data_IF_912211195958
#
_entry.id   IF_912211195958
#
_cell.length_a   1.000
_cell.length_b   1.000
_cell.length_c   1.000
_cell.angle_alpha   90.00
_cell.angle_beta   90.00
_cell.angle_gamma   90.00
#
_symmetry.space_group_name_H-M   'P 1'
#
loop_
_entity.id
_entity.type
_entity.pdbx_description
1 polymer ?
#
# COMPACT_ATOMS: atom_id res chain seq x y z
N UNK A 1 29.52 7.51 42.59
CA UNK A 1 29.99 6.59 40.86
C UNK A 1 28.22 6.53 40.49
N UNK A 2 28.58 7.03 39.77
CA UNK A 2 27.05 6.94 38.55
C UNK A 2 27.30 6.32 37.88
N UNK A 3 25.60 5.21 37.54
CA UNK A 3 26.03 3.67 36.92
C UNK A 3 25.77 4.24 35.33
N UNK A 4 26.73 3.89 34.82
CA UNK A 4 25.92 3.94 33.07
C UNK A 4 25.03 3.32 32.83
N UNK A 5 24.04 3.82 31.60
CA UNK A 5 23.15 2.31 31.35
C UNK A 5 23.79 1.72 30.40
N UNK A 6 24.21 0.27 30.09
CA UNK A 6 25.01 -0.21 28.69
C UNK A 6 23.95 -0.92 28.06
N UNK A 7 24.00 0.11 26.87
CA UNK A 7 22.92 -0.18 25.85
C UNK A 7 23.44 -1.35 24.88
N UNK A 8 22.71 -2.53 24.41
CA UNK A 8 22.61 -3.82 23.70
C UNK A 8 23.52 -3.29 22.53
N UNK A 9 24.51 -4.43 22.16
CA UNK A 9 25.28 -3.87 20.59
C UNK A 9 24.29 -4.15 19.47
N UNK A 10 24.01 -2.64 19.02
CA UNK A 10 23.25 -2.86 17.42
C UNK A 10 23.81 -3.85 16.63
N UNK A 11 22.78 -4.98 16.16
CA UNK A 11 22.51 -5.61 15.05
C UNK A 11 23.35 -4.52 13.39
N UNK A 12 24.79 -5.01 13.24
CA UNK A 12 24.91 -4.64 11.69
C UNK A 12 24.17 -4.82 10.87
N UNK A 13 23.12 -4.03 10.44
CA UNK A 13 23.18 -5.03 9.07
C UNK A 13 23.52 -4.29 8.22
N UNK A 14 24.33 -5.01 7.42
CA UNK A 14 25.28 -4.88 6.00
C UNK A 14 24.50 -4.37 5.22
N UNK A 15 24.44 -2.97 5.16
CA UNK A 15 24.27 -2.08 3.51
C UNK A 15 25.61 -2.55 2.57
N UNK A 16 24.78 -3.84 1.69
CA UNK A 16 25.37 -3.98 0.20
C UNK A 16 25.71 -2.37 -0.22
N UNK A 17 26.52 -2.47 -0.46
CA UNK A 17 27.09 -0.95 -1.57
C UNK A 17 26.14 -1.22 -2.93
N UNK A 18 25.02 -0.85 -2.98
CA UNK A 18 24.61 -0.10 -4.64
C UNK A 18 24.95 1.21 -5.00
N UNK A 19 26.56 1.16 -5.81
CA UNK A 19 26.79 1.99 -6.50
C UNK A 19 25.51 2.69 -7.13
N UNK A 20 25.51 4.27 -7.34
CA UNK A 20 24.93 5.04 -8.04
C UNK A 20 25.54 5.40 -9.38
N UNK A 21 25.44 4.36 -10.15
CA UNK A 21 26.24 5.12 -11.37
C UNK A 21 25.27 6.32 -12.10
N UNK A 22 25.30 7.38 -11.94
CA UNK A 22 24.78 8.76 -12.80
C UNK A 22 25.53 8.97 -14.31
N UNK A 23 25.16 7.95 -15.31
CA UNK A 23 25.03 8.13 -16.24
C UNK A 23 24.22 9.06 -16.95
N UNK A 24 24.91 9.97 -17.59
CA UNK A 24 23.75 11.29 -18.42
C UNK A 24 23.57 11.26 -19.99
N UNK A 25 22.41 10.73 -20.37
CA UNK A 25 22.39 10.16 -21.77
C UNK A 25 21.75 12.01 -22.58
N UNK A 26 22.99 12.24 -22.56
CA UNK A 26 22.43 13.47 -23.81
C UNK A 26 22.53 12.45 -24.67
N UNK A 27 20.56 13.06 -25.54
CA UNK A 27 19.97 12.29 -26.33
C UNK A 27 20.15 14.05 -27.48
N UNK A 28 20.82 13.73 -28.39
CA UNK A 28 20.44 14.33 -29.41
C UNK A 28 20.47 12.96 -31.20
N UNK A 29 18.66 13.79 -31.48
CA UNK A 29 17.69 13.56 -32.73
C UNK A 29 18.42 12.26 -33.68
N UNK A 30 17.10 11.60 -33.66
CA UNK A 30 16.73 11.23 -35.23
C UNK A 30 17.96 10.44 -35.91
N UNK A 31 17.55 8.60 -35.62
CA UNK A 31 17.24 7.76 -36.74
C UNK A 31 17.39 6.27 -35.79
N UNK A 32 16.51 5.40 -36.37
CA UNK A 32 16.72 4.37 -35.28
C UNK A 32 17.56 3.09 -36.13
N UNK A 33 18.45 2.75 -35.16
CA UNK A 33 18.72 1.66 -35.18
C UNK A 33 20.10 1.24 -34.31
N UNK A 34 20.48 0.53 -33.79
CA UNK A 34 21.39 0.32 -32.75
C UNK A 34 21.64 -1.24 -32.80
N UNK A 35 22.77 -2.32 -33.58
CA UNK A 35 22.86 -3.25 -33.11
C UNK A 35 24.50 -3.41 -32.58
N UNK A 36 24.48 -4.12 -31.92
CA UNK A 36 26.05 -4.27 -31.13
C UNK A 36 26.91 -5.59 -31.91
N UNK A 37 28.27 -5.00 -32.44
CA UNK A 37 28.91 -6.05 -32.58
C UNK A 37 30.26 -5.27 -32.19
N UNK A 38 31.44 -5.58 -30.76
CA UNK A 38 32.16 -5.66 -30.91
C UNK A 38 33.05 -6.05 -31.88
N UNK A 39 34.18 -5.38 -32.65
CA UNK A 39 35.42 -6.31 -33.28
C UNK A 39 36.53 -5.07 -32.66
N UNK A 40 37.84 -5.29 -31.98
CA UNK A 40 38.64 -4.71 -31.67
C UNK A 40 39.80 -4.67 -32.66
N UNK A 41 40.43 -3.70 -32.71
CA UNK A 41 41.88 -3.53 -34.00
C UNK A 41 43.22 -3.16 -33.43
N UNK A 42 44.25 -3.81 -33.70
CA UNK A 42 45.23 -3.55 -32.97
C UNK A 42 46.22 -2.24 -33.91
N UNK A 43 46.83 -1.68 -33.14
CA UNK A 43 47.83 -0.73 -33.76
C UNK A 43 48.94 -1.07 -34.42
N UNK A 44 48.79 -0.26 -35.98
CA UNK A 44 49.78 -0.22 -37.03
C UNK A 44 50.00 0.81 -37.78
N UNK A 45 51.56 0.74 -38.23
CA UNK A 45 52.75 1.85 -38.71
C UNK A 45 51.77 3.25 -39.62
N UNK A 46 52.37 4.05 -39.47
CA UNK A 46 52.16 5.26 -40.62
C UNK A 46 52.41 5.43 -41.76
N UNK A 47 51.90 5.49 -43.02
CA UNK A 47 53.17 6.48 -43.64
C UNK A 47 53.00 7.97 -44.00
N UNK A 48 53.59 8.92 -43.78
CA UNK A 48 53.70 10.28 -44.35
C UNK A 48 53.73 10.57 -45.46
N UNK A 49 52.76 11.52 -46.36
CA UNK A 49 52.98 12.27 -47.38
C UNK A 49 52.46 13.61 -47.19
N UNK A 50 53.31 14.46 -48.22
CA UNK A 50 53.24 15.85 -48.03
C UNK A 50 52.99 16.28 -49.06
N UNK A 51 53.03 17.83 -48.83
CA UNK A 51 52.40 19.28 -49.43
C UNK A 51 50.87 19.33 -49.44
N UNK A 52 50.59 20.91 -49.43
CA UNK A 52 51.26 22.25 -49.34
C UNK A 52 49.83 22.98 -49.24
N UNK A 53 49.89 24.21 -48.89
CA UNK A 53 49.30 25.13 -48.06
C UNK A 53 48.06 25.85 -48.80
N UNK A 54 47.19 26.19 -48.29
CA UNK A 54 46.13 27.25 -48.65
C UNK A 54 45.81 28.31 -47.46
N UNK A 55 45.79 29.20 -47.38
CA UNK A 55 45.65 30.23 -46.11
C UNK A 55 44.13 29.92 -45.95
N UNK A 56 43.83 30.57 -44.89
CA UNK A 56 42.69 31.88 -44.92
C UNK A 56 42.56 31.14 -42.76
N UNK A 57 43.19 32.41 -42.25
CA UNK A 57 42.61 33.11 -40.69
C UNK A 57 41.30 32.83 -40.19
N UNK A 58 41.33 32.24 -39.04
CA UNK A 58 40.51 33.46 -38.05
C UNK A 58 40.79 32.89 -36.43
N UNK A 59 41.13 33.59 -35.32
CA UNK A 59 41.04 34.00 -33.98
C UNK A 59 40.43 32.53 -33.22
N UNK A 60 40.88 31.54 -32.65
CA UNK A 60 40.15 31.11 -31.33
C UNK A 60 41.17 31.40 -30.18
N UNK A 61 41.05 32.36 -29.04
CA UNK A 61 41.57 32.62 -27.81
C UNK A 61 41.16 31.08 -27.34
N UNK A 62 42.40 30.84 -26.08
CA UNK A 62 42.61 29.92 -25.14
C UNK A 62 41.53 30.38 -24.18
N UNK A 63 40.51 29.58 -24.08
CA UNK A 63 40.10 29.35 -22.55
C UNK A 63 40.35 27.72 -22.25
N UNK A 64 41.20 27.84 -21.05
CA UNK A 64 41.54 26.93 -20.17
C UNK A 64 39.94 26.54 -19.11
N UNK A 65 39.67 25.40 -18.93
CA UNK A 65 38.93 24.73 -18.40
C UNK A 65 39.20 25.21 -16.49
N UNK A 66 38.49 26.17 -15.87
CA UNK A 66 38.11 26.16 -14.65
C UNK A 66 37.02 25.68 -13.96
N UNK A 67 36.84 24.77 -13.11
CA UNK A 67 36.73 24.36 -11.67
C UNK A 67 35.23 24.79 -11.34
N UNK A 68 34.46 23.86 -11.63
CA UNK A 68 32.75 23.74 -10.99
C UNK A 68 32.71 23.65 -9.70
N UNK A 69 33.30 24.43 -8.86
CA UNK A 69 32.75 24.92 -7.22
C UNK A 69 33.20 26.49 -7.53
N UNK A 70 32.15 27.43 -7.53
CA UNK A 70 32.42 29.19 -8.21
C UNK A 70 32.25 29.41 -5.92
N UNK A 71 33.49 29.71 -5.70
CA UNK A 71 33.50 30.91 -4.78
C UNK A 71 33.82 31.93 -5.55
N UNK A 72 32.94 32.86 -5.23
CA UNK A 72 32.81 34.49 -5.87
C UNK A 72 34.02 35.23 -5.23
N UNK A 73 34.87 35.37 -6.46
CA UNK A 73 35.94 36.26 -6.01
C UNK A 73 35.60 37.97 -5.59
N UNK A 74 35.65 38.37 -4.11
CA UNK A 74 34.92 39.71 -3.91
C UNK A 74 36.25 40.57 -4.24
N UNK A 75 35.31 41.77 -4.68
CA UNK A 75 36.04 43.16 -4.60
C UNK A 75 36.48 44.37 -3.34
N UNK A 76 37.45 44.07 -3.18
CA UNK A 76 38.17 44.91 -2.31
C UNK A 76 37.29 46.13 -2.07
N UNK A 77 35.99 46.27 -1.16
CA UNK A 77 35.47 47.41 -1.10
C UNK A 77 34.18 47.04 0.44
N UNK A 78 34.54 48.52 1.26
CA UNK A 78 34.32 48.31 3.03
C UNK A 78 33.62 47.18 3.62
N UNK A 79 34.15 46.73 4.79
CA UNK A 79 34.41 45.35 5.28
C UNK A 79 32.57 45.19 6.40
N UNK A 80 31.65 46.51 6.09
CA UNK A 80 30.31 46.05 6.70
C UNK A 80 29.35 45.53 5.78
N UNK A 81 29.44 45.25 4.42
CA UNK A 81 28.38 45.16 3.20
C UNK A 81 28.84 43.03 3.03
N UNK A 82 30.32 42.57 3.44
CA UNK A 82 30.50 41.24 3.07
C UNK A 82 29.74 40.69 4.62
N UNK A 83 29.37 41.07 5.59
CA UNK A 83 29.18 40.60 6.95
C UNK A 83 27.62 39.97 6.44
N UNK A 84 26.63 40.99 6.04
CA UNK A 84 25.33 41.11 5.81
C UNK A 84 24.93 40.29 4.68
N UNK A 85 25.36 40.30 3.96
CA UNK A 85 25.10 39.30 2.54
C UNK A 85 25.77 37.84 2.95
N UNK A 86 27.04 37.24 3.27
CA UNK A 86 27.40 36.46 4.23
C UNK A 86 26.29 35.57 5.48
N UNK A 87 25.48 36.69 6.28
CA UNK A 87 24.35 36.32 6.95
C UNK A 87 23.47 36.05 6.69
N UNK A 88 23.27 36.71 5.28
CA UNK A 88 21.81 36.23 4.33
C UNK A 88 21.99 35.14 4.16
N UNK A 89 22.82 34.70 3.39
CA UNK A 89 23.19 33.43 2.38
C UNK A 89 22.91 31.94 3.23
N UNK A 90 23.83 32.30 4.78
CA UNK A 90 24.07 31.33 5.60
C UNK A 90 22.46 31.06 6.41
N UNK A 91 21.35 32.10 6.36
CA UNK A 91 20.66 32.10 7.33
C UNK A 91 19.52 31.37 5.92
N UNK A 92 19.77 31.45 4.69
CA UNK A 92 18.88 30.76 4.21
C UNK A 92 19.22 29.49 3.79
N UNK A 93 20.69 28.89 3.30
CA UNK A 93 21.05 27.81 3.42
C UNK A 93 20.87 26.53 5.02
N UNK A 94 20.15 27.54 5.82
CA UNK A 94 20.12 27.17 7.08
C UNK A 94 18.72 26.70 7.00
N UNK A 95 17.93 27.42 6.25
CA UNK A 95 16.38 27.35 6.28
C UNK A 95 16.12 26.21 5.14
N UNK A 96 16.74 26.02 3.93
CA UNK A 96 16.43 25.35 3.04
C UNK A 96 17.25 23.78 3.68
N UNK A 97 17.73 23.29 4.57
CA UNK A 97 18.76 22.13 4.96
C UNK A 97 16.94 21.60 5.92
N UNK A 98 17.05 22.84 6.92
CA UNK A 98 15.84 22.44 7.67
C UNK A 98 14.47 22.13 7.18
N UNK A 99 14.32 22.98 5.86
CA UNK A 99 13.23 22.18 4.87
C UNK A 99 13.27 20.91 4.42
N UNK A 100 14.50 21.07 4.04
CA UNK A 100 14.88 19.20 3.11
C UNK A 100 14.50 17.85 4.72
N UNK A 101 15.08 18.91 5.72
CA UNK A 101 15.12 17.36 7.10
C UNK A 101 13.95 17.26 7.54
N UNK A 102 12.83 18.16 7.41
CA UNK A 102 11.47 18.08 7.47
C UNK A 102 10.55 17.51 6.67
N UNK A 103 10.84 17.69 5.50
CA UNK A 103 10.38 16.94 4.49
C UNK A 103 10.41 15.25 4.21
N UNK A 104 11.82 15.24 4.79
CA UNK A 104 12.35 13.99 5.19
C UNK A 104 11.75 13.15 6.26
N UNK A 105 11.73 13.93 7.22
CA UNK A 105 10.75 13.35 8.64
C UNK A 105 9.42 13.00 7.74
N UNK A 106 8.71 14.11 7.17
CA UNK A 106 7.72 14.02 7.03
C UNK A 106 7.27 12.66 6.02
N UNK A 107 7.98 12.40 5.23
CA UNK A 107 8.01 11.00 4.31
C UNK A 107 8.19 10.11 4.93
N UNK A 108 9.59 10.03 6.31
CA UNK A 108 9.54 8.72 6.48
C UNK A 108 8.41 8.47 7.46
N UNK A 109 7.88 9.42 8.11
CA UNK A 109 6.74 9.07 9.10
C UNK A 109 5.36 9.08 8.58
N UNK A 110 5.46 9.21 7.02
CA UNK A 110 4.21 9.03 6.14
C UNK A 110 4.15 7.74 5.59
N UNK A 111 5.67 6.72 5.45
CA UNK A 111 6.18 5.52 5.02
C UNK A 111 5.50 4.15 6.43
N UNK A 112 6.39 4.80 7.89
CA UNK A 112 6.25 4.34 8.26
C UNK A 112 4.90 3.94 8.78
N UNK A 113 3.93 5.04 9.02
CA UNK A 113 2.14 4.77 9.13
C UNK A 113 1.67 3.67 8.07
N UNK A 114 2.12 4.03 6.48
CA UNK A 114 1.60 3.08 5.66
C UNK A 114 1.89 1.58 5.91
N UNK A 115 3.11 1.45 6.45
CA UNK A 115 3.63 0.18 7.13
C UNK A 115 2.72 -0.27 8.06
N UNK A 116 2.60 0.54 8.93
CA UNK A 116 1.68 0.06 10.42
C UNK A 116 -0.22 -0.23 9.91
N UNK A 117 -0.22 0.55 8.83
CA UNK A 117 -1.98 0.17 8.51
C UNK A 117 -1.75 -1.10 7.26
N UNK A 118 -0.89 -1.29 6.94
CA UNK A 118 -0.71 -2.42 5.92
C UNK A 118 -0.48 -3.77 7.11
N UNK A 119 0.23 -3.98 7.92
CA UNK A 119 0.83 -4.51 8.80
C UNK A 119 -0.96 -5.45 10.05
N UNK A 120 -1.78 -3.54 10.12
CA UNK A 120 -3.25 -3.84 10.75
C UNK A 120 -3.57 -4.65 10.12
N UNK A 121 -4.02 -3.84 8.69
CA UNK A 121 -4.79 -5.02 7.69
C UNK A 121 -4.44 -6.26 7.52
N UNK A 122 -3.27 -6.82 7.35
CA UNK A 122 -2.94 -8.35 7.95
C UNK A 122 -3.07 -8.62 9.16
N UNK A 123 -2.87 -8.53 10.23
CA UNK A 123 -3.18 -8.65 11.70
C UNK A 123 -4.83 -9.13 11.48
N UNK A 124 -5.91 -8.37 11.50
CA UNK A 124 -6.65 -8.36 11.24
C UNK A 124 -8.12 -8.21 9.39
N UNK A 125 -7.80 -9.08 8.59
CA UNK A 125 -7.92 -9.45 7.31
C UNK A 125 -9.77 -9.21 7.57
N UNK A 126 -10.07 -8.62 6.56
CA UNK A 126 -12.08 -8.31 6.27
C UNK A 126 -11.66 -8.60 5.05
N UNK A 127 -13.34 -8.85 4.67
CA UNK A 127 -13.74 -9.04 3.35
C UNK A 127 -13.48 -7.82 2.65
N UNK A 128 -13.46 -7.98 1.25
CA UNK A 128 -12.97 -7.07 0.23
C UNK A 128 -11.87 -5.77 0.92
N UNK A 129 -11.36 -6.81 1.79
CA UNK A 129 -9.43 -5.95 1.69
C UNK A 129 -8.95 -6.82 0.32
N UNK A 130 -8.30 -6.03 -0.46
CA UNK A 130 -7.11 -6.71 -1.38
C UNK A 130 -5.95 -6.48 -1.28
N UNK A 131 -5.16 -7.71 -1.44
CA UNK A 131 -3.97 -7.56 -1.29
C UNK A 131 -2.99 -8.24 -2.85
N UNK A 132 -1.58 -7.18 -3.22
CA UNK A 132 -1.15 -8.06 -4.16
C UNK A 132 0.13 -8.83 -3.71
N UNK A 133 -0.05 -9.95 -4.29
CA UNK A 133 1.28 -10.88 -4.05
C UNK A 133 2.02 -10.69 -5.57
N UNK A 134 3.48 -11.10 -4.78
CA UNK A 134 4.20 -11.35 -5.86
C UNK A 134 3.80 -13.17 -6.45
N UNK A 135 3.54 -13.29 -7.50
CA UNK A 135 2.88 -14.52 -8.36
C UNK A 135 4.09 -15.72 -7.93
N UNK A 136 5.08 -15.97 -7.92
CA UNK A 136 6.34 -17.29 -7.45
C UNK A 136 6.41 -17.34 -5.83
N UNK A 137 6.15 -16.03 -4.69
CA UNK A 137 6.37 -16.53 -3.28
C UNK A 137 4.44 -16.89 -3.28
N UNK A 138 3.52 -16.23 -3.86
CA UNK A 138 1.87 -16.72 -3.58
C UNK A 138 2.19 -18.56 -3.85
N UNK A 139 2.70 -18.49 -5.36
CA UNK A 139 2.71 -20.69 -5.64
C UNK A 139 3.49 -21.27 -4.92
N UNK A 140 4.87 -20.85 -4.33
CA UNK A 140 5.73 -21.53 -3.23
C UNK A 140 5.04 -21.52 -2.01
N UNK A 141 4.07 -20.64 -1.82
CA UNK A 141 3.36 -20.83 -0.45
C UNK A 141 2.14 -21.90 -0.71
N UNK A 142 1.84 -22.11 -1.50
CA UNK A 142 0.90 -22.86 -2.56
C UNK A 142 1.22 -23.86 -3.04
N UNK A 143 2.37 -24.65 -2.49
CA UNK A 143 3.16 -25.61 -3.09
C UNK A 143 3.39 -25.99 -4.92
N UNK A 144 2.98 -24.99 -5.80
CA UNK A 144 2.71 -24.72 -6.75
C UNK A 144 4.16 -24.01 -7.36
N UNK A 145 4.00 -24.22 -8.98
CA UNK A 145 5.48 -23.52 -9.69
C UNK A 145 4.57 -22.25 -10.88
N UNK A 146 5.20 -21.50 -10.53
CA UNK A 146 4.25 -20.23 -11.11
C UNK A 146 5.62 -19.17 -12.05
N UNK A 147 5.16 -19.03 -12.87
CA UNK A 147 5.71 -17.71 -13.77
C UNK A 147 5.79 -16.26 -13.22
N UNK A 148 7.13 -15.94 -12.84
CA UNK A 148 7.15 -14.26 -12.39
C UNK A 148 6.35 -13.14 -12.60
N UNK A 149 5.73 -12.44 -11.97
CA UNK A 149 4.42 -11.64 -11.75
C UNK A 149 3.91 -11.14 -10.38
N UNK A 150 3.16 -10.45 -10.46
CA UNK A 150 1.89 -9.91 -9.30
C UNK A 150 1.10 -10.41 -9.85
N UNK A 151 -0.04 -10.70 -8.52
CA UNK A 151 -1.41 -11.12 -8.86
C UNK A 151 -1.78 -10.78 -7.71
N UNK A 152 -3.37 -9.99 -8.33
CA UNK A 152 -4.42 -9.64 -6.95
C UNK A 152 -5.24 -10.44 -6.63
N UNK A 153 -5.40 -10.40 -5.01
CA UNK A 153 -6.14 -11.29 -4.04
C UNK A 153 -7.14 -10.32 -3.32
N UNK A 154 -8.54 -10.82 -3.75
CA UNK A 154 -9.66 -9.84 -2.31
C UNK A 154 -9.93 -11.22 -1.67
N UNK A 155 -10.25 -10.64 -0.46
CA UNK A 155 -10.47 -11.50 1.07
C UNK A 155 -12.33 -12.21 0.51
N UNK A 156 -12.72 -12.55 -0.17
CA UNK A 156 -13.95 -13.26 0.65
C UNK A 156 -14.66 -13.99 1.60
N UNK A 157 -13.76 -14.10 2.36
CA UNK A 157 -14.27 -14.91 3.86
C UNK A 157 -12.78 -15.22 4.64
N UNK A 158 -13.31 -14.93 5.41
CA UNK A 158 -12.36 -14.59 6.84
C UNK A 158 -13.00 -15.45 8.37
N UNK A 159 -12.02 -16.68 8.43
CA UNK A 159 -12.76 -18.01 8.90
C UNK A 159 -11.41 -17.64 10.11
N UNK A 160 -11.26 -18.20 11.93
CA UNK A 160 -10.61 -18.31 12.72
C UNK A 160 -9.12 -18.32 12.31
N UNK A 161 -8.47 -19.46 11.56
CA UNK A 161 -7.79 -20.01 10.72
C UNK A 161 -7.17 -19.67 9.31
N UNK A 162 -8.44 -19.60 8.54
CA UNK A 162 -8.24 -19.27 6.91
C UNK A 162 -8.42 -18.36 6.60
N UNK A 163 -8.34 -17.89 5.38
CA UNK A 163 -8.83 -16.59 4.70
C UNK A 163 -8.47 -16.93 3.69
N UNK A 164 -9.98 -16.94 2.69
CA UNK A 164 -10.16 -17.20 1.56
C UNK A 164 -10.46 -16.14 0.62
N UNK A 165 -9.55 -16.32 -0.55
CA UNK A 165 -9.51 -15.13 -1.42
C UNK A 165 -9.99 -15.24 -2.62
N UNK A 166 -10.32 -14.36 -3.40
CA UNK A 166 -11.06 -14.11 -4.96
C UNK A 166 -9.72 -14.18 -5.74
N UNK A 167 -9.08 -14.77 -6.91
CA UNK A 167 -8.23 -14.31 -7.25
C UNK A 167 -8.66 -13.41 -8.77
N UNK A 168 -8.12 -12.54 -9.02
CA UNK A 168 -8.10 -11.51 -10.66
C UNK A 168 -7.48 -12.46 -11.46
N UNK A 169 -8.13 -11.88 -12.52
CA UNK A 169 -8.39 -12.77 -13.79
C UNK A 169 -6.93 -12.12 -14.71
N UNK A 170 -6.42 -11.13 -13.93
CA UNK A 170 -5.19 -10.26 -14.66
C UNK A 170 -3.98 -10.42 -13.67
N UNK A 171 -3.16 -11.34 -14.69
CA UNK A 171 -1.69 -11.07 -13.80
C UNK A 171 -0.78 -10.08 -14.45
N UNK A 172 0.10 -9.24 -13.68
CA UNK A 172 0.91 -7.76 -14.05
C UNK A 172 2.20 -8.70 -13.81
N UNK A 173 3.33 -8.28 -14.68
CA UNK A 173 4.59 -7.91 -14.77
C UNK A 173 5.35 -7.14 -14.12
N UNK A 174 6.29 -8.04 -13.64
CA UNK A 174 7.36 -6.89 -12.96
C UNK A 174 8.25 -6.49 -13.50
N UNK A 175 7.41 -4.75 -13.94
CA UNK A 175 8.63 -4.18 -14.07
C UNK A 175 8.53 -2.85 -13.27
N UNK A 176 8.74 -1.77 -13.57
CA UNK A 176 9.46 -0.42 -12.39
C UNK A 176 8.02 -0.06 -12.56
N UNK A 177 7.26 0.28 -11.57
CA UNK A 177 6.00 1.55 -11.14
C UNK A 177 4.78 0.75 -11.44
N UNK A 178 4.81 -0.74 -11.96
CA UNK A 178 3.88 -1.54 -11.78
C UNK A 178 3.29 -1.69 -10.85
N UNK A 179 3.30 -1.72 -8.92
CA UNK A 179 2.28 -1.41 -7.74
C UNK A 179 1.59 0.00 -8.14
N UNK A 180 2.22 0.99 -8.90
CA UNK A 180 1.31 2.43 -9.44
C UNK A 180 0.23 2.22 -10.02
N UNK A 181 0.52 0.78 -11.38
CA UNK A 181 -0.40 0.74 -12.28
C UNK A 181 -1.38 -0.85 -11.98
N UNK A 182 -1.67 -0.69 -11.05
CA UNK A 182 -2.61 -1.61 -10.04
C UNK A 182 -3.51 -0.71 -10.11
N UNK A 183 -4.39 0.28 -10.67
CA UNK A 183 -5.68 0.79 -10.43
C UNK A 183 -6.38 0.35 -9.04
N UNK A 184 -6.89 1.04 -8.52
CA UNK A 184 -7.83 0.51 -7.36
C UNK A 184 -9.42 0.22 -7.67
N UNK A 185 -9.37 0.95 -9.23
CA UNK A 185 -10.77 0.98 -10.02
C UNK A 185 -11.08 -0.52 -10.61
N UNK A 186 -9.89 -1.17 -11.24
CA UNK A 186 -9.90 -2.38 -11.57
C UNK A 186 -9.96 -3.15 -10.61
N UNK A 187 -9.73 -3.11 -9.34
CA UNK A 187 -9.75 -4.18 -8.24
C UNK A 187 -10.81 -4.18 -7.75
N UNK A 188 -11.66 -4.06 -8.32
CA UNK A 188 -13.04 -3.71 -7.64
C UNK A 188 -14.24 -4.11 -8.38
N UNK A 189 -14.11 -4.07 -9.63
CA UNK A 189 -15.26 -5.28 -10.33
C UNK A 189 -15.27 -6.76 -9.96
N UNK A 190 -16.62 -7.28 -9.76
CA UNK A 190 -16.83 -8.50 -9.20
C UNK A 190 -15.63 -9.19 -11.01
N UNK A 191 -16.29 -8.75 -11.56
CA UNK A 191 -15.59 -9.22 -13.25
C UNK A 191 -13.90 -9.72 -13.52
N UNK A 192 -13.42 -8.39 -12.21
CA UNK A 192 -12.29 -8.59 -12.22
C UNK A 192 -11.23 -10.23 -11.62
N UNK A 193 -12.05 -10.88 -10.63
CA UNK A 193 -12.16 -11.92 -9.88
C UNK A 193 -12.52 -13.65 -10.35
N UNK A 194 -11.70 -13.81 -11.00
CA UNK A 194 -12.33 -15.44 -11.19
C UNK A 194 -13.12 -15.81 -10.50
N UNK A 195 -14.24 -16.87 -10.37
CA UNK A 195 -15.06 -17.84 -9.76
C UNK A 195 -14.44 -18.51 -8.51
N UNK A 196 -12.94 -18.95 -8.90
CA UNK A 196 -11.90 -19.94 -8.47
C UNK A 196 -11.47 -19.18 -7.23
N UNK A 197 -11.43 -19.70 -5.91
CA UNK A 197 -10.75 -19.22 -4.70
C UNK A 197 -9.41 -20.02 -4.15
N UNK A 198 -9.25 -19.14 -3.66
CA UNK A 198 -7.79 -20.02 -2.84
C UNK A 198 -7.75 -19.06 -1.26
N UNK A 199 -7.41 -20.49 -0.49
CA UNK A 199 -7.30 -20.40 1.28
C UNK A 199 -5.57 -20.25 1.32
N UNK A 200 -5.68 -19.33 2.54
CA UNK A 200 -3.92 -19.43 3.02
C UNK A 200 -4.70 -19.38 4.46
N UNK A 201 -3.22 -20.02 5.35
CA UNK A 201 -3.50 -19.68 6.60
C UNK A 201 -3.12 -18.56 7.16
N UNK A 202 -4.40 -17.85 8.05
CA UNK A 202 -4.32 -16.41 8.64
C UNK A 202 -2.97 -16.56 9.09
N UNK A 203 -2.14 -17.51 9.84
CA UNK A 203 -0.52 -17.05 10.51
C UNK A 203 0.45 -16.86 9.41
N UNK A 204 0.25 -17.31 8.30
CA UNK A 204 1.14 -16.97 7.07
C UNK A 204 1.05 -15.70 6.49
N UNK A 205 0.33 -14.91 6.70
CA UNK A 205 0.03 -14.09 5.94
C UNK A 205 1.20 -12.98 6.72
N UNK A 206 1.44 -12.62 7.91
CA UNK A 206 2.63 -11.87 8.50
C UNK A 206 4.26 -12.40 8.06
N UNK A 207 4.29 -13.45 7.89
CA UNK A 207 5.59 -14.15 7.00
C UNK A 207 5.71 -13.64 5.84
N UNK A 208 4.74 -13.89 4.88
CA UNK A 208 4.29 -13.91 3.67
C UNK A 208 4.97 -12.24 3.26
N UNK A 209 4.55 -11.59 3.90
CA UNK A 209 4.75 -10.19 3.97
C UNK A 209 6.34 -9.41 4.23
N UNK A 210 6.46 -10.42 5.65
CA UNK A 210 8.37 -9.89 5.83
C UNK A 210 8.84 -10.77 4.44
N UNK A 211 8.23 -11.60 4.11
CA UNK A 211 9.75 -12.30 2.80
C UNK A 211 8.78 -11.35 1.55
N UNK A 212 8.43 -10.50 1.64
CA UNK A 212 7.88 -9.60 0.50
C UNK A 212 7.21 -10.28 -0.32
N UNK A 213 6.55 -11.81 -0.22
CA UNK A 213 5.86 -12.31 -1.19
C UNK A 213 4.46 -11.21 -1.16
N UNK A 214 3.95 -10.85 -0.23
CA UNK A 214 2.96 -9.71 0.09
C UNK A 214 3.53 -8.25 -0.36
N UNK A 215 2.89 -7.43 -1.02
CA UNK A 215 3.77 -6.44 -1.95
C UNK A 215 2.87 -5.31 -1.24
N UNK A 216 1.55 -5.14 -0.52
CA UNK A 216 0.70 -4.82 -0.28
C UNK A 216 -0.45 -4.70 0.17
N UNK A 217 -1.17 -4.44 1.17
CA UNK A 217 -2.15 -5.41 1.80
C UNK A 217 -3.48 -3.90 2.18
N UNK A 218 -4.38 -3.73 1.06
CA UNK A 218 -4.83 -2.03 1.16
C UNK A 218 -6.85 -2.14 1.62
N UNK A 219 -7.07 -1.62 2.43
CA UNK A 219 -8.92 -1.87 3.03
C UNK A 219 -9.30 -1.04 1.92
N UNK A 220 -9.47 -0.74 0.84
CA UNK A 220 -10.25 0.15 -0.43
C UNK A 220 -11.87 0.26 0.35
N UNK A 221 -12.16 1.79 0.98
CA UNK A 221 -13.32 2.19 1.25
C UNK A 221 -14.42 2.53 0.22
N UNK A 222 -13.64 2.71 -0.80
CA UNK A 222 -14.90 3.10 -1.73
C UNK A 222 -13.97 1.94 -3.24
N UNK A 223 -15.62 1.62 -3.62
CA UNK A 223 -15.10 0.97 -5.41
C UNK A 223 -15.42 1.85 -6.10
N UNK A 224 -14.71 1.76 -7.10
CA UNK A 224 -14.53 2.50 -8.89
C UNK A 224 -14.73 1.76 -9.62
N UNK A 225 -16.14 2.40 -10.74
CA UNK A 225 -16.28 1.37 -11.92
C UNK A 225 -15.34 2.04 -12.44
N UNK A 226 -15.44 1.73 -13.91
CA UNK A 226 -14.93 1.81 -15.26
C UNK A 226 -15.71 2.96 -15.93
N UNK A 227 -15.02 4.25 -16.43
CA UNK A 227 -16.29 5.69 -16.32
C UNK A 227 -15.96 6.36 -15.24
N UNK A 228 -15.09 5.89 -14.19
CA UNK A 228 -14.94 7.00 -13.33
C UNK A 228 -16.32 7.09 -11.77
N UNK A 229 -16.81 6.59 -12.06
CA UNK A 229 -18.24 6.37 -10.76
C UNK A 229 -17.43 5.49 -9.48
N UNK A 230 -17.50 6.51 -8.29
CA UNK A 230 -17.24 5.85 -7.20
C UNK A 230 -18.53 5.37 -6.18
N UNK A 231 -18.70 4.00 -6.41
CA UNK A 231 -19.38 3.94 -5.56
C UNK A 231 -19.15 3.18 -3.98
N UNK A 232 -20.03 3.77 -2.69
CA UNK A 232 -19.20 3.21 -1.50
C UNK A 232 -19.15 1.83 -1.73
N UNK A 233 -18.38 1.25 -1.00
CA UNK A 233 -18.48 -0.11 -0.61
C UNK A 233 -19.80 -0.61 -0.33
N UNK A 234 -20.62 -1.40 -0.54
CA UNK A 234 -21.81 -1.54 -0.08
C UNK A 234 -22.12 -1.99 1.52
N UNK A 235 -22.34 -0.63 1.90
CA UNK A 235 -22.89 -0.73 3.40
C UNK A 235 -23.24 -2.00 4.18
N UNK A 236 -23.08 -2.99 4.64
CA UNK A 236 -23.77 -3.59 5.76
C UNK A 236 -25.34 -3.15 5.15
N UNK A 237 -26.47 -3.64 4.81
CA UNK A 237 -27.54 -2.84 5.36
C UNK A 237 -27.82 -2.32 6.45
N UNK A 238 -28.31 -1.54 7.00
CA UNK A 238 -28.35 -0.70 8.44
C UNK A 238 -29.59 -1.59 8.92
N UNK A 239 -29.32 -2.60 10.06
CA UNK A 239 -30.24 -3.76 10.51
C UNK A 239 -31.60 -2.66 11.15
N UNK A 240 -31.53 -1.08 11.50
CA UNK A 240 -32.61 -0.09 12.09
C UNK A 240 -32.75 1.13 11.65
N UNK A 241 -34.01 1.24 11.27
CA UNK A 241 -34.68 3.02 11.05
C UNK A 241 -35.51 3.24 11.75
N UNK A 242 -35.37 3.48 13.48
CA UNK A 242 -36.58 3.75 14.06
C UNK A 242 -36.26 4.31 15.22
N UNK A 243 -36.96 4.62 16.75
CA UNK A 243 -36.63 5.33 17.77
C UNK A 243 -35.57 4.24 18.67
N UNK A 244 -35.42 5.41 19.76
CA UNK A 244 -34.25 4.75 20.08
C UNK A 244 -33.98 3.60 20.48
N UNK A 245 -32.61 2.86 20.05
CA UNK A 245 -31.78 2.32 20.13
C UNK A 245 -31.10 1.93 22.02
N UNK A 246 -31.22 0.80 22.67
CA UNK A 246 -29.83 0.88 23.53
C UNK A 246 -28.54 0.86 23.38
N UNK A 247 -27.91 1.33 24.34
CA UNK A 247 -26.80 1.92 24.25
C UNK A 247 -25.58 1.12 23.43
N UNK A 248 -25.81 -0.81 23.66
CA UNK A 248 -25.19 -1.54 23.39
C UNK A 248 -25.63 -1.98 22.23
N UNK A 249 -27.06 -1.95 21.69
CA UNK A 249 -27.49 -1.93 20.29
C UNK A 249 -26.98 -1.04 19.28
N UNK A 250 -26.57 0.11 19.58
CA UNK A 250 -25.70 1.30 18.69
C UNK A 250 -24.73 1.12 18.83
N UNK A 251 -24.15 0.74 19.61
CA UNK A 251 -22.91 0.06 19.71
C UNK A 251 -22.69 -0.75 18.76
N UNK A 252 -22.99 -1.84 18.92
CA UNK A 252 -23.13 -2.57 18.12
C UNK A 252 -23.76 -2.97 16.87
N UNK A 253 -24.54 -2.07 16.42
CA UNK A 253 -24.41 -1.09 14.92
C UNK A 253 -23.45 -0.45 14.42
N UNK A 254 -22.56 0.28 14.92
CA UNK A 254 -21.42 0.85 14.82
C UNK A 254 -20.36 0.50 14.44
N UNK A 255 -19.76 -0.50 15.41
CA UNK A 255 -19.15 -2.30 14.76
C UNK A 255 -19.42 -2.97 14.04
N UNK A 256 -20.73 -2.94 14.12
CA UNK A 256 -21.50 -3.65 12.23
C UNK A 256 -20.67 -2.93 11.02
N UNK A 257 -21.47 -1.38 11.11
CA UNK A 257 -21.10 -1.06 10.09
C UNK A 257 -19.34 -0.18 9.56
N UNK A 258 -18.79 -0.24 10.93
CA UNK A 258 -16.73 -0.49 10.39
C UNK A 258 -16.16 -2.40 10.23
N UNK A 259 -17.47 -2.94 10.44
CA UNK A 259 -17.15 -4.49 9.68
C UNK A 259 -15.87 -4.98 10.72
N UNK A 260 -16.48 -4.87 11.89
CA UNK A 260 -15.89 -4.83 13.38
C UNK A 260 -16.60 -6.32 14.31
N UNK A 261 -16.78 -7.67 13.41
CA UNK A 261 -17.81 -7.85 13.54
C UNK A 261 -17.79 -8.61 15.00
N UNK A 262 -16.72 -9.25 15.64
CA UNK A 262 -16.91 -9.45 17.14
C UNK A 262 -17.28 -8.79 18.13
N UNK A 263 -16.86 -7.50 17.85
CA UNK A 263 -17.52 -6.39 18.65
C UNK A 263 -18.73 -5.94 18.62
N UNK A 264 -19.60 -6.18 17.40
CA UNK A 264 -20.45 -5.86 16.93
C UNK A 264 -21.42 -7.33 17.63
N UNK A 265 -20.84 -9.06 17.45
CA UNK A 265 -21.88 -9.46 18.21
C UNK A 265 -21.69 -9.63 19.39
N UNK A 266 -20.64 -9.42 20.42
CA UNK A 266 -20.81 -8.95 22.12
C UNK A 266 -21.84 -7.60 22.52
N UNK A 267 -21.60 -6.53 20.92
CA UNK A 267 -22.58 -5.86 21.56
C UNK A 267 -24.33 -6.23 21.27
N UNK A 268 -24.36 -6.86 20.64
CA UNK A 268 -25.43 -7.43 20.69
C UNK A 268 -26.12 -8.31 21.15
N UNK A 269 -25.04 -9.27 21.79
CA UNK A 269 -25.16 -10.55 23.01
C UNK A 269 -25.89 -9.14 24.06
N UNK A 270 -25.22 -8.28 24.61
CA UNK A 270 -25.41 -7.58 25.31
C UNK A 270 -26.77 -6.33 25.59
N UNK A 271 -26.82 -6.23 24.39
CA UNK A 271 -28.25 -5.77 24.29
C UNK A 271 -29.44 -6.43 24.04
N UNK A 272 -29.28 -7.80 23.28
CA UNK A 272 -30.12 -9.60 23.33
C UNK A 272 -30.70 -9.58 24.84
N UNK A 273 -29.50 -9.89 25.83
CA UNK A 273 -29.49 -10.23 27.01
C UNK A 273 -30.57 -9.07 27.73
N UNK A 274 -30.45 -7.73 27.87
CA UNK A 274 -30.98 -6.27 28.11
C UNK A 274 -32.60 -6.37 27.72
N UNK A 275 -32.71 -7.00 26.50
CA UNK A 275 -34.47 -7.49 26.56
C UNK A 275 -34.43 -6.49 25.09
N UNK A 276 -33.26 -5.71 24.54
CA UNK A 276 -33.62 -4.94 23.18
C UNK A 276 -34.10 -5.47 21.69
N UNK A 277 -35.46 -5.60 21.49
CA UNK A 277 -35.78 -6.66 20.27
C UNK A 277 -34.57 -6.28 18.98
N UNK A 278 -34.14 -5.33 18.88
CA UNK A 278 -33.54 -4.88 17.93
C UNK A 278 -31.86 -5.60 17.81
N UNK A 279 -31.49 -5.80 19.06
CA UNK A 279 -30.22 -6.54 19.63
C UNK A 279 -30.66 -7.95 19.08
N UNK A 280 -31.89 -8.51 19.77
CA UNK A 280 -32.22 -9.83 19.36
C UNK A 280 -32.29 -9.82 18.31
N UNK A 281 -32.83 -9.38 17.39
CA UNK A 281 -33.03 -9.39 15.62
C UNK A 281 -31.49 -9.63 15.21
N UNK A 282 -30.58 -8.49 15.63
CA UNK A 282 -29.83 -7.81 15.18
C UNK A 282 -28.50 -9.26 15.47
N UNK A 283 -28.62 -9.82 16.58
CA UNK A 283 -27.90 -11.38 17.17
C UNK A 283 -28.49 -12.64 16.39
N UNK A 284 -30.17 -12.56 16.20
CA UNK A 284 -30.40 -13.78 15.09
C UNK A 284 -29.48 -13.28 13.65
N UNK A 285 -29.79 -12.23 13.19
CA UNK A 285 -29.12 -12.48 11.61
C UNK A 285 -27.69 -12.79 11.78
N UNK A 286 -26.90 -12.27 12.57
CA UNK A 286 -25.61 -12.28 12.69
C UNK A 286 -25.41 -14.36 12.93
N UNK A 287 -26.07 -14.69 13.36
CA UNK A 287 -26.30 -16.48 13.64
C UNK A 287 -26.63 -16.57 12.14
N UNK A 288 -27.61 -16.44 11.68
CA UNK A 288 -27.56 -16.76 10.12
C UNK A 288 -27.57 -16.58 9.54
N UNK A 289 -26.74 -15.82 9.41
CA UNK A 289 -25.14 -15.42 8.27
C UNK A 289 -23.97 -15.85 8.54
N UNK A 290 -24.08 -16.44 9.88
CA UNK A 290 -22.64 -16.82 10.62
C UNK A 290 -21.45 -15.47 10.64
N UNK A 291 -21.79 -14.59 10.97
CA UNK A 291 -21.04 -13.33 11.12
C UNK A 291 -20.17 -13.22 12.25
N UNK A 292 -18.77 -13.71 12.24
CA UNK A 292 -17.98 -14.00 13.35
C UNK A 292 -18.71 -15.03 14.52
N UNK A 293 -19.70 -15.53 14.04
CA UNK A 293 -19.77 -17.03 14.60
C UNK A 293 -19.99 -18.27 13.27
N UNK A 294 -19.87 -19.22 13.87
CA UNK A 294 -20.73 -20.17 12.89
C UNK A 294 -22.13 -20.05 12.76
N UNK A 295 -22.33 -20.59 11.69
CA UNK A 295 -24.12 -20.18 11.23
C UNK A 295 -25.09 -21.34 11.76
N UNK A 296 -25.34 -20.80 12.55
CA UNK A 296 -26.60 -21.57 13.18
C UNK A 296 -28.18 -20.57 13.21
N UNK A 297 -28.67 -21.19 12.45
CA UNK A 297 -29.99 -21.39 12.02
C UNK A 297 -31.12 -21.39 13.66
N UNK A 298 -31.09 -22.44 14.28
CA UNK A 298 -31.44 -22.85 15.16
C UNK A 298 -31.39 -21.96 16.10
N UNK A 299 -30.27 -21.29 16.32
CA UNK A 299 -29.98 -20.19 17.17
C UNK A 299 -30.36 -18.81 16.69
N UNK A 300 -30.42 -18.62 15.37
CA UNK A 300 -31.11 -17.45 15.04
C UNK A 300 -32.64 -17.52 14.78
N UNK A 301 -33.29 -18.45 15.37
CA UNK A 301 -34.63 -18.59 15.44
C UNK A 301 -34.94 -18.38 16.47
N UNK A 302 -34.73 -18.75 18.02
CA UNK A 302 -34.82 -18.82 19.08
C UNK A 302 -34.49 -16.74 19.34
N UNK A 303 -33.37 -16.21 18.37
CA UNK A 303 -33.57 -14.90 18.92
C UNK A 303 -34.29 -14.37 18.19
N UNK A 304 -34.77 -14.58 17.05
CA UNK A 304 -35.70 -14.08 16.22
C UNK A 304 -37.36 -14.19 16.67
N UNK A 305 -37.27 -15.34 17.36
CA UNK A 305 -38.65 -15.84 18.00
C UNK A 305 -38.83 -14.68 19.12
N UNK A 306 -38.10 -14.18 20.23
CA UNK A 306 -37.89 -13.37 21.29
C UNK A 306 -38.25 -11.91 20.71
N UNK A 307 -37.88 -11.44 19.66
CA UNK A 307 -37.80 -10.25 19.11
C UNK A 307 -39.49 -10.33 18.45
N UNK A 308 -39.88 -10.85 17.97
CA UNK A 308 -40.96 -10.89 17.50
C UNK A 308 -42.37 -11.46 18.40
N UNK A 309 -42.20 -11.59 19.57
CA UNK A 309 -42.63 -11.41 20.79
C UNK A 309 -42.84 -10.17 21.46
N UNK A 310 -41.85 -9.44 20.84
CA UNK A 310 -41.89 -7.71 20.99
C UNK A 310 -42.33 -7.31 19.92
N UNK A 311 -43.17 -7.72 19.26
CA UNK A 311 -43.68 -7.13 17.66
C UNK A 311 -42.68 -6.26 16.83
N UNK A 312 -41.30 -6.78 16.86
CA UNK A 312 -40.14 -6.40 15.80
C UNK A 312 -40.74 -7.10 14.28
N UNK A 313 -40.85 -6.34 13.69
CA UNK A 313 -41.76 -6.66 12.02
C UNK A 313 -40.63 -7.41 10.87
N UNK A 314 -39.40 -7.04 11.46
CA UNK A 314 -38.16 -7.91 10.88
C UNK A 314 -38.38 -9.73 11.21
N UNK A 315 -38.19 -9.55 12.58
CA UNK A 315 -38.57 -10.51 13.32
C UNK A 315 -39.12 -11.54 13.02
N UNK A 316 -40.29 -10.95 12.85
CA UNK A 316 -41.91 -11.83 12.47
C UNK A 316 -41.82 -12.33 10.91
N UNK A 317 -40.88 -11.81 10.22
CA UNK A 317 -40.74 -11.88 9.02
C UNK A 317 -39.38 -13.27 9.31
N UNK A 318 -38.54 -12.76 9.64
CA UNK A 318 -37.56 -13.73 9.53
C UNK A 318 -37.64 -15.12 9.84
N UNK A 319 -38.87 -15.35 11.22
CA UNK A 319 -39.67 -16.20 12.01
C UNK A 319 -40.09 -17.14 11.35
N UNK A 320 -40.95 -17.13 9.86
CA UNK A 320 -41.44 -17.25 9.05
C UNK A 320 -40.74 -18.35 8.18
N UNK A 321 -39.13 -18.08 8.31
CA UNK A 321 -38.33 -18.98 8.00
C UNK A 321 -38.17 -19.91 8.44
N UNK A 322 -38.56 -20.20 9.33
CA UNK A 322 -37.38 -20.74 10.41
C UNK A 322 -38.41 -22.08 10.84
N UNK A 323 -38.78 -22.91 9.57
CA UNK A 323 -39.08 -24.00 9.64
C UNK A 323 -38.41 -25.26 10.29
#
# INVERSE_FOLDING_TARGET
MPFLPIWPPMLRTKFKQNKILLTFFSCASVKNTCATRNVSMPVSAVPTERLAPTHINKRFGRYSVLSAYGLPLMPLGRPGAALSHWLIWATYHSLGLWLIAALVVLLVNHNHQQGQQMAANLAAPKVWDVYVFEKQGLSRALGKDAAPGYQVLQVKAVDPDTVTFKVSSVTYKRESGTDKAISMDNLMLDSYFLTNSISLERQQLAPLFAQGTIISARRPEHIYIDGGIVRPRPKPKPLYEGPKLNQANQKGIEYFRQGLWTEALSAFQRGAEQGDAWSQYNLGDMYLKGQSTEQDTRQACLWFKKAAEQNHPKAKIALKHCS
#
